data_IF_606809641106
#
_entry.id   IF_606809641106
#
_cell.length_a   1.000
_cell.length_b   1.000
_cell.length_c   1.000
_cell.angle_alpha   90.00
_cell.angle_beta   90.00
_cell.angle_gamma   90.00
#
_symmetry.space_group_name_H-M   'P 1'
#
loop_
_entity.id
_entity.type
_entity.pdbx_description
1 polymer ?
#
# COMPACT_ATOMS: atom_id res chain seq x y z
N UNK A 1 -16.23 12.56 13.65
CA UNK A 1 -15.76 11.70 14.88
C UNK A 1 -15.54 12.21 16.01
N UNK A 2 -14.99 11.49 17.25
CA UNK A 2 -14.42 11.69 18.15
C UNK A 2 -12.69 12.21 17.81
N UNK A 3 -12.24 12.76 18.22
CA UNK A 3 -10.39 12.74 17.94
C UNK A 3 -10.02 11.79 18.31
N UNK A 4 -10.23 10.73 19.53
CA UNK A 4 -10.12 9.78 19.78
C UNK A 4 -9.63 8.30 18.69
N UNK A 5 -11.13 8.92 18.40
CA UNK A 5 -11.48 7.49 17.25
C UNK A 5 -10.68 7.94 15.89
N UNK A 6 -10.55 9.16 15.60
CA UNK A 6 -9.78 9.58 14.58
C UNK A 6 -8.35 9.01 14.52
N UNK A 7 -7.98 9.46 15.90
CA UNK A 7 -6.28 9.09 15.93
C UNK A 7 -5.75 8.12 15.64
N UNK A 8 -6.82 6.80 16.62
CA UNK A 8 -7.22 4.94 16.16
C UNK A 8 -7.25 4.64 14.81
N UNK A 9 -8.35 5.57 14.67
CA UNK A 9 -7.77 5.06 12.90
C UNK A 9 -7.42 5.32 12.05
N UNK A 10 -6.62 6.45 12.10
CA UNK A 10 -4.99 7.21 11.74
C UNK A 10 -3.65 5.89 11.95
N UNK A 11 -3.88 5.39 12.82
CA UNK A 11 -2.34 4.38 13.24
C UNK A 11 -3.00 2.99 12.43
N UNK A 12 -3.89 2.99 12.67
CA UNK A 12 -4.44 1.57 11.37
C UNK A 12 -4.13 1.86 10.15
N UNK A 13 -4.62 3.26 9.66
CA UNK A 13 -4.54 3.14 8.17
C UNK A 13 -2.93 3.60 7.98
N UNK A 14 -1.99 4.66 8.70
CA UNK A 14 -0.55 4.33 8.73
C UNK A 14 -0.26 2.69 8.62
N UNK A 15 -0.73 2.19 9.36
CA UNK A 15 -0.13 0.54 10.06
C UNK A 15 0.03 -0.34 8.06
N UNK A 16 -1.39 0.17 7.25
CA UNK A 16 -1.88 -0.64 6.34
C UNK A 16 -0.75 -0.30 5.15
N UNK A 17 -1.02 0.87 5.34
CA UNK A 17 -0.01 1.94 4.16
C UNK A 17 1.47 1.60 4.08
N UNK A 18 2.14 1.27 5.29
CA UNK A 18 3.33 0.89 5.43
C UNK A 18 3.67 -0.70 5.23
N UNK A 19 2.44 -1.28 5.58
CA UNK A 19 2.77 -2.84 5.48
C UNK A 19 2.76 -2.83 3.68
N UNK A 20 1.97 -2.57 3.51
CA UNK A 20 1.44 -2.06 1.64
C UNK A 20 2.98 -1.82 0.76
N UNK A 21 3.59 -1.06 1.25
CA UNK A 21 4.59 -0.29 0.65
C UNK A 21 5.84 -1.56 0.81
N UNK A 22 5.54 -1.77 1.87
CA UNK A 22 6.89 -3.06 1.96
C UNK A 22 6.50 -4.18 1.12
N UNK A 23 5.37 -4.86 1.07
CA UNK A 23 4.90 -5.63 0.23
C UNK A 23 4.97 -5.16 -1.29
N UNK A 24 4.68 -4.21 -1.44
CA UNK A 24 5.02 -3.71 -3.26
C UNK A 24 6.65 -3.63 -3.21
N UNK A 25 7.51 -3.40 -2.59
CA UNK A 25 9.29 -3.51 -2.54
C UNK A 25 9.78 -4.84 -2.62
N UNK A 26 8.73 -6.24 -1.82
CA UNK A 26 9.41 -7.32 -2.21
C UNK A 26 8.39 -7.63 -3.38
N UNK A 27 7.78 -7.53 -3.72
CA UNK A 27 6.81 -8.31 -5.15
C UNK A 27 8.03 -7.65 -6.32
N UNK A 28 7.98 -6.23 -6.48
CA UNK A 28 8.93 -5.95 -7.07
C UNK A 28 10.37 -6.55 -7.04
N UNK A 29 11.01 -6.38 -6.42
CA UNK A 29 12.12 -7.05 -6.29
C UNK A 29 12.04 -8.83 -6.63
N UNK A 30 11.03 -8.97 -6.01
CA UNK A 30 10.72 -10.86 -6.52
C UNK A 30 10.60 -11.36 -8.28
N UNK A 31 9.44 -9.95 -8.96
CA UNK A 31 9.66 -9.96 -10.52
C UNK A 31 10.35 -9.62 -11.04
N UNK A 32 11.53 -8.77 -10.37
CA UNK A 32 12.78 -8.22 -11.16
C UNK A 32 13.59 -9.64 -11.42
N UNK A 33 13.96 -10.33 -9.99
CA UNK A 33 14.15 -11.81 -10.44
C UNK A 33 13.96 -12.82 -11.41
N UNK A 34 12.39 -12.81 -11.33
CA UNK A 34 12.05 -13.80 -11.93
C UNK A 34 12.23 -13.51 -13.46
N UNK A 35 11.99 -12.64 -13.71
CA UNK A 35 12.52 -11.93 -15.12
C UNK A 35 13.80 -12.12 -15.69
N UNK A 36 14.59 -11.64 -14.84
CA UNK A 36 16.16 -11.90 -15.25
C UNK A 36 16.27 -13.53 -15.33
N UNK A 37 15.61 -14.58 -14.40
CA UNK A 37 16.01 -16.08 -14.84
C UNK A 37 15.23 -16.73 -15.73
N UNK A 38 14.64 -15.77 -16.90
CA UNK A 38 13.75 -15.89 -18.10
C UNK A 38 12.40 -16.43 -17.73
N UNK A 39 12.06 -16.45 -16.52
CA UNK A 39 10.79 -16.95 -15.97
C UNK A 39 9.52 -15.83 -16.66
N UNK A 40 8.15 -16.31 -17.38
CA UNK A 40 6.87 -15.67 -17.80
C UNK A 40 6.45 -14.71 -16.49
N UNK A 41 6.59 -13.58 -16.79
CA UNK A 41 6.35 -11.87 -15.36
C UNK A 41 5.34 -11.61 -15.62
N UNK A 42 4.02 -12.04 -16.63
CA UNK A 42 2.97 -11.21 -17.11
C UNK A 42 1.67 -11.27 -16.26
N UNK A 43 1.49 -12.53 -15.68
CA UNK A 43 0.34 -12.53 -14.61
C UNK A 43 0.89 -11.87 -13.20
N UNK A 44 2.42 -11.87 -12.57
CA UNK A 44 2.95 -11.23 -11.69
C UNK A 44 2.90 -9.93 -11.88
N UNK A 45 3.39 -9.02 -13.15
CA UNK A 45 2.70 -7.86 -12.91
C UNK A 45 1.36 -7.39 -13.11
N UNK A 46 0.31 -8.03 -13.36
CA UNK A 46 -0.80 -7.89 -13.21
C UNK A 46 -1.01 -7.48 -12.17
N UNK A 47 -0.78 -8.73 -11.08
CA UNK A 47 -0.93 -8.87 -9.92
C UNK A 47 -0.77 -7.61 -8.94
N UNK A 48 0.85 -7.46 -9.53
CA UNK A 48 1.36 -5.85 -8.70
C UNK A 48 1.19 -4.93 -9.20
N UNK A 49 -0.14 -4.52 -10.22
CA UNK A 49 -0.36 -3.36 -10.91
C UNK A 49 -1.95 -3.07 -9.83
N UNK A 50 -2.52 -4.25 -9.59
CA UNK A 50 -3.60 -4.38 -8.58
C UNK A 50 -3.24 -3.99 -7.14
N UNK A 51 -2.23 -4.50 -6.91
CA UNK A 51 -1.32 -4.39 -5.16
C UNK A 51 -1.23 -2.61 -5.06
N UNK A 52 -0.66 -1.99 -6.61
CA UNK A 52 -0.09 -0.39 -6.13
C UNK A 52 -1.75 0.42 -6.99
N UNK A 53 -2.09 0.07 -7.30
CA UNK A 53 -3.95 0.37 -6.86
C UNK A 53 -4.45 0.49 -5.40
N UNK A 54 -4.41 -0.53 -4.90
CA UNK A 54 -4.91 -0.80 -3.35
C UNK A 54 -3.84 0.04 -2.65
N UNK A 55 -2.50 -0.12 -2.77
CA UNK A 55 -1.91 1.00 -1.61
C UNK A 55 -2.34 2.44 -1.98
N UNK A 56 -2.42 2.78 -3.00
CA UNK A 56 -3.23 4.55 -3.30
C UNK A 56 -4.17 4.38 -2.41
N UNK A 57 -5.40 3.85 -2.68
CA UNK A 57 -6.06 3.89 -1.59
C UNK A 57 -5.89 4.01 0.02
N UNK A 58 -4.97 3.01 0.16
CA UNK A 58 -4.58 3.30 1.52
C UNK A 58 -3.44 4.03 2.26
N UNK A 59 -2.78 5.25 0.84
CA UNK A 59 -2.54 6.43 1.08
C UNK A 59 -3.33 7.75 1.11
N UNK A 60 -4.48 7.35 0.42
CA UNK A 60 -5.50 8.24 0.17
C UNK A 60 -6.29 8.21 1.74
N UNK A 61 -6.27 7.38 2.61
CA UNK A 61 -7.15 7.33 3.87
C UNK A 61 -6.24 7.39 4.91
N UNK A 62 -5.01 7.80 4.71
CA UNK A 62 -4.00 8.12 5.54
C UNK A 62 -4.46 10.04 5.62
N UNK A 63 -4.16 10.59 3.92
CA UNK A 63 -4.29 11.46 3.94
C UNK A 63 -5.69 12.60 4.24
N UNK A 64 -6.40 11.34 4.30
CA UNK A 64 -7.92 11.90 4.39
C UNK A 64 -8.23 12.45 5.90
N UNK A 65 -7.75 11.33 6.64
CA UNK A 65 -7.76 11.07 8.49
C UNK A 65 -6.50 12.27 9.27
N UNK A 66 -5.71 12.53 8.25
CA UNK A 66 -4.80 13.72 8.91
C UNK A 66 -5.75 14.71 8.81
N UNK A 67 -5.70 14.75 7.45
CA UNK A 67 -7.41 16.05 6.99
C UNK A 67 -8.32 16.72 8.10
N UNK A 68 -8.76 15.26 8.37
CA UNK A 68 -9.87 15.08 9.60
C UNK A 68 -9.38 15.59 10.71
N UNK A 69 -7.91 15.49 11.27
CA UNK A 69 -7.97 16.09 12.56
C UNK A 69 -7.23 17.14 12.39
N UNK A 70 -6.66 17.92 11.74
CA UNK A 70 -6.53 19.12 11.38
C UNK A 70 -7.28 20.05 10.96
N UNK A 71 -9.08 19.76 10.89
CA UNK A 71 -10.11 20.79 11.00
C UNK A 71 -10.66 20.31 12.33
#
# INVERSE_FOLDING_TARGET
MDRAMLERHLGIAERHAAQGREHLDRQEQLIAELDRNGHDTAEAIRVLTTLRQTQTLHEQDVERLLNELEN
#
